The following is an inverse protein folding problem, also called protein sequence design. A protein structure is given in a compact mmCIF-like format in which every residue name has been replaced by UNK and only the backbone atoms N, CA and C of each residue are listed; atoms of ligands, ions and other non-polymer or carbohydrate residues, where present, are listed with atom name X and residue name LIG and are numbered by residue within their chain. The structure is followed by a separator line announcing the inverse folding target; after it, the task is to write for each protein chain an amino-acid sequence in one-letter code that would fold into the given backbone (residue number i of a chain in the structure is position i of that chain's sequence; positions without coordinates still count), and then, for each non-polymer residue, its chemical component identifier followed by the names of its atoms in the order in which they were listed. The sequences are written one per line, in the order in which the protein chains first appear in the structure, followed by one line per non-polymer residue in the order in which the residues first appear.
data_IF_050779866587
#
_entry.id   IF_050779866587
#
_cell.length_a   1.000
_cell.length_b   1.000
_cell.length_c   1.000
_cell.angle_alpha   90.00
_cell.angle_beta   90.00
_cell.angle_gamma   90.00
#
_symmetry.space_group_name_H-M   'P 1'
#
loop_
_entity.id
_entity.type
_entity.pdbx_description
1 polymer ?
#
# COMPACT_ATOMS: atom_id res chain seq x y z
N UNK A 1 -9.87 12.90 31.55
CA UNK A 1 -9.28 12.87 30.27
C UNK A 1 -10.57 13.64 29.32
N UNK A 2 -10.08 15.03 28.95
CA UNK A 2 -11.23 15.23 27.48
C UNK A 2 -11.21 14.18 26.39
N UNK A 3 -12.06 14.45 25.88
CA UNK A 3 -12.35 13.23 24.29
C UNK A 3 -11.32 14.02 23.78
N UNK A 4 -10.65 12.84 22.72
CA UNK A 4 -9.97 13.31 21.28
C UNK A 4 -10.42 14.55 20.57
N UNK A 5 -9.75 15.33 20.14
CA UNK A 5 -10.77 15.91 19.04
C UNK A 5 -10.67 15.17 17.83
N UNK A 6 -9.80 14.37 17.72
CA UNK A 6 -10.32 13.41 16.45
C UNK A 6 -10.71 11.91 16.63
N UNK A 7 -12.49 11.64 16.16
CA UNK A 7 -12.59 10.37 16.59
C UNK A 7 -13.50 10.97 15.17
N UNK A 8 -13.49 9.60 14.44
CA UNK A 8 -15.05 9.07 13.91
C UNK A 8 -15.69 8.47 14.58
N UNK A 9 -17.26 8.78 14.04
CA UNK A 9 -18.80 8.43 14.35
C UNK A 9 -19.84 7.95 13.64
N UNK A 10 -20.55 7.37 13.51
CA UNK A 10 -21.91 6.71 12.43
C UNK A 10 -22.83 6.80 13.69
N UNK A 11 -23.90 7.17 13.15
CA UNK A 11 -25.49 6.62 14.12
C UNK A 11 -26.09 5.64 13.91
N UNK A 12 -25.47 5.04 12.54
CA UNK A 12 -26.12 3.35 12.09
C UNK A 12 -24.95 2.09 11.90
N UNK A 13 -25.42 0.96 12.41
CA UNK A 13 -24.40 -0.05 12.28
C UNK A 13 -24.08 0.10 10.50
N UNK A 14 -22.54 -0.78 10.37
CA UNK A 14 -22.00 -1.04 9.40
C UNK A 14 -22.75 -1.59 8.42
N UNK A 15 -23.25 -1.75 7.26
CA UNK A 15 -24.16 -2.71 6.14
C UNK A 15 -22.96 -3.35 5.38
N UNK A 16 -21.63 -2.91 5.49
CA UNK A 16 -20.44 -4.07 4.97
C UNK A 16 -18.87 -3.72 5.79
N UNK A 17 -18.30 -4.06 5.06
CA UNK A 17 -16.54 -4.11 5.78
C UNK A 17 -16.28 -2.73 5.55
N UNK A 18 -16.51 -2.37 4.52
CA UNK A 18 -16.13 -0.74 3.86
C UNK A 18 -16.63 0.18 4.89
N UNK A 19 -17.70 0.14 5.56
CA UNK A 19 -18.14 0.94 6.63
C UNK A 19 -17.79 0.41 7.85
N UNK A 20 -17.18 -0.59 8.19
CA UNK A 20 -16.55 -0.79 9.53
C UNK A 20 -15.76 -0.39 10.05
N UNK A 21 -15.62 0.14 11.57
CA UNK A 21 -14.28 1.02 11.89
C UNK A 21 -12.92 0.01 12.13
N UNK A 22 -11.95 0.56 11.47
CA UNK A 22 -10.90 0.05 11.52
C UNK A 22 -10.22 0.26 12.52
N UNK A 23 -9.51 -0.99 13.73
CA UNK A 23 -8.53 -0.55 14.53
C UNK A 23 -7.50 -1.31 14.27
N UNK A 24 -6.43 -1.40 14.75
CA UNK A 24 -4.94 -1.99 14.62
C UNK A 24 -3.91 -2.00 15.87
N UNK A 25 -2.71 -2.58 15.31
CA UNK A 25 -1.82 -2.83 16.59
C UNK A 25 -0.50 -2.61 15.24
N UNK A 26 -0.44 -2.71 14.37
CA UNK A 26 0.37 -3.00 13.34
C UNK A 26 0.62 -4.52 12.87
N UNK A 27 0.38 -5.49 14.00
CA UNK A 27 0.33 -7.07 13.43
C UNK A 27 -1.07 -7.59 13.29
N UNK A 28 -2.14 -7.47 14.19
CA UNK A 28 -3.34 -7.41 14.00
C UNK A 28 -3.62 -6.49 13.49
N UNK A 29 -5.11 -6.47 12.76
CA UNK A 29 -6.09 -5.83 12.41
C UNK A 29 -7.87 -6.15 12.53
N UNK A 30 -8.67 -5.35 13.26
CA UNK A 30 -9.79 -5.51 13.52
C UNK A 30 -10.78 -4.42 12.75
N UNK A 31 -11.85 -5.06 11.97
CA UNK A 31 -12.97 -4.41 11.68
C UNK A 31 -14.31 -4.41 12.32
N UNK A 32 -15.10 -3.38 13.06
CA UNK A 32 -15.86 -3.71 13.65
C UNK A 32 -17.51 -2.56 12.99
N UNK A 33 -18.26 -4.05 13.03
CA UNK A 33 -20.09 -3.29 12.60
C UNK A 33 -21.12 -2.63 12.96
N UNK A 34 -21.13 -2.96 14.52
CA UNK A 34 -21.56 -2.19 15.27
C UNK A 34 -22.82 -2.45 15.48
N UNK A 35 -23.47 -3.73 14.77
CA UNK A 35 -24.74 -4.00 14.92
C UNK A 35 -25.06 -4.48 16.88
N UNK A 36 -26.11 -3.85 17.30
CA UNK A 36 -26.43 -4.26 18.69
C UNK A 36 -26.72 -5.36 19.37
N UNK A 37 -27.31 -6.50 18.09
CA UNK A 37 -28.25 -7.54 18.05
C UNK A 37 -27.41 -8.79 17.29
N UNK A 38 -26.66 -8.09 16.47
CA UNK A 38 -25.80 -9.47 15.75
C UNK A 38 -24.71 -8.54 15.54
N UNK A 39 -23.87 -8.30 16.42
CA UNK A 39 -22.25 -7.83 16.51
C UNK A 39 -21.53 -8.73 15.21
N UNK A 40 -20.94 -8.21 14.58
CA UNK A 40 -19.94 -8.64 13.57
C UNK A 40 -18.65 -8.12 13.31
N UNK A 41 -17.27 -8.85 14.13
CA UNK A 41 -16.02 -8.39 14.02
C UNK A 41 -15.09 -8.87 13.20
N UNK A 42 -14.28 -8.66 12.40
CA UNK A 42 -13.68 -8.93 10.64
C UNK A 42 -12.00 -8.76 11.56
N UNK A 43 -11.43 -10.09 11.39
CA UNK A 43 -10.16 -9.86 11.96
C UNK A 43 -8.93 -10.47 11.16
N UNK A 44 -8.01 -9.23 10.97
CA UNK A 44 -7.34 -9.70 9.70
C UNK A 44 -5.47 -9.90 10.58
N UNK A 45 -4.27 -10.53 9.98
CA UNK A 45 -3.31 -10.65 10.34
C UNK A 45 -2.25 -10.45 8.90
N UNK A 46 -0.93 -9.25 9.03
CA UNK A 46 -0.65 -9.07 7.75
C UNK A 46 0.60 -10.20 7.53
N UNK A 47 0.52 -11.11 8.39
CA UNK A 47 1.36 -12.24 7.97
C UNK A 47 0.34 -13.76 7.34
N UNK A 48 -0.98 -13.51 7.11
CA UNK A 48 -1.61 -14.12 6.48
C UNK A 48 -2.11 -13.88 4.57
N UNK A 49 -1.15 -14.37 4.48
CA UNK A 49 -0.73 -14.31 2.97
C UNK A 49 -0.72 -15.31 2.23
N UNK A 50 -1.67 -15.46 1.26
CA UNK A 50 -1.30 -16.77 0.22
C UNK A 50 0.08 -17.24 0.34
N UNK A 51 0.19 -19.07 0.72
CA UNK A 51 1.81 -19.08 0.24
C UNK A 51 2.32 -19.01 -1.12
N UNK A 52 2.93 -18.44 -1.31
CA UNK A 52 3.40 -18.46 -2.85
C UNK A 52 4.84 -19.05 -2.90
N UNK A 53 4.87 -20.25 -3.17
CA UNK A 53 5.83 -21.77 -3.33
C UNK A 53 7.59 -20.84 -3.82
N UNK A 54 7.41 -20.02 -4.18
CA UNK A 54 8.53 -19.34 -4.21
C UNK A 54 9.12 -18.45 -3.50
N UNK A 55 8.69 -18.54 -2.14
CA UNK A 55 8.96 -17.39 -0.90
C UNK A 55 10.43 -17.41 -0.85
N UNK A 56 10.96 -18.77 -1.03
CA UNK A 56 12.70 -18.97 -0.99
C UNK A 56 12.91 -19.00 -2.21
N UNK A 57 12.80 -18.85 -3.30
CA UNK A 57 13.15 -19.14 -4.48
C UNK A 57 14.12 -17.30 -4.77
N UNK A 58 15.62 -17.70 -4.94
CA UNK A 58 15.73 -16.77 -5.65
C UNK A 58 16.21 -15.93 -6.44
N UNK A 59 15.66 -15.08 -6.55
CA UNK A 59 15.21 -14.12 -7.59
C UNK A 59 16.68 -14.61 -8.96
N UNK A 60 15.88 -14.37 -9.91
CA UNK A 60 17.11 -14.51 -11.31
C UNK A 60 18.24 -13.17 -11.34
N UNK A 61 19.10 -13.42 -11.12
CA UNK A 61 20.33 -12.46 -11.33
C UNK A 61 20.17 -11.12 -12.71
N UNK A 62 19.05 -10.56 -12.94
CA UNK A 62 18.66 -9.59 -13.87
C UNK A 62 19.31 -8.42 -14.19
N UNK A 63 19.90 -8.00 -13.25
CA UNK A 63 21.07 -7.26 -13.13
C UNK A 63 21.72 -6.61 -14.39
N UNK A 64 22.55 -7.20 -15.27
CA UNK A 64 23.09 -7.33 -16.67
C UNK A 64 22.30 -7.02 -17.55
N UNK A 65 21.02 -7.11 -17.58
CA UNK A 65 19.93 -6.73 -18.36
C UNK A 65 19.43 -5.36 -18.23
N UNK A 66 19.82 -4.50 -17.30
CA UNK A 66 19.27 -3.27 -16.57
C UNK A 66 19.62 -2.58 -17.41
N UNK A 67 19.41 -1.81 -18.29
CA UNK A 67 20.11 -0.72 -18.79
C UNK A 67 20.58 0.39 -17.74
N UNK A 68 21.96 0.34 -18.03
CA UNK A 68 22.57 1.50 -16.85
C UNK A 68 21.78 3.13 -16.09
N UNK A 69 21.45 2.75 -15.20
CA UNK A 69 20.93 3.98 -14.85
C UNK A 69 21.72 5.39 -15.24
N UNK A 70 21.64 6.06 -16.80
CA UNK A 70 22.60 7.00 -17.22
C UNK A 70 22.09 7.57 -18.29
N UNK A 71 20.55 8.19 -18.38
CA UNK A 71 20.47 9.43 -19.15
C UNK A 71 19.57 10.25 -18.99
N UNK A 72 19.41 11.47 -18.23
CA UNK A 72 17.94 11.50 -17.99
C UNK A 72 17.25 11.69 -19.34
N UNK A 73 15.75 10.56 -19.28
CA UNK A 73 14.65 10.52 -20.35
C UNK A 73 13.64 11.72 -20.43
N UNK A 74 14.90 12.78 -20.31
CA UNK A 74 14.47 14.21 -20.60
C UNK A 74 15.39 15.06 -21.32
N UNK A 75 15.10 15.01 -22.51
CA UNK A 75 14.76 16.08 -23.33
C UNK A 75 15.01 15.28 -24.84
N UNK A 76 14.22 15.41 -25.79
CA UNK A 76 14.61 15.18 -27.09
C UNK A 76 15.91 15.11 -27.71
N UNK A 77 16.79 14.31 -28.01
CA UNK A 77 18.20 14.57 -29.08
C UNK A 77 17.43 15.02 -30.26
N UNK A 78 17.39 16.39 -30.87
CA UNK A 78 17.16 16.28 -31.98
C UNK A 78 18.95 16.92 -32.01
N UNK A 79 19.43 16.55 -33.31
CA UNK A 79 20.54 17.75 -33.91
C UNK A 79 22.13 17.36 -33.39
N UNK A 80 23.42 17.26 -34.31
CA UNK A 80 24.69 17.15 -33.77
C UNK A 80 25.18 18.87 -33.20
N UNK A 81 26.30 18.47 -32.33
CA UNK A 81 27.15 19.10 -32.39
C UNK A 81 28.20 20.02 -33.55
N UNK A 82 27.72 21.22 -34.12
CA UNK A 82 28.50 21.83 -34.78
C UNK A 82 28.85 23.00 -34.32
N UNK A 83 30.13 23.33 -33.53
CA UNK A 83 30.98 24.56 -33.66
C UNK A 83 30.62 25.85 -34.20
N UNK A 84 30.39 27.05 -33.31
CA UNK A 84 30.75 28.51 -33.53
C UNK A 84 30.65 29.39 -32.44
N UNK A 85 31.79 29.41 -31.47
CA UNK A 85 32.20 30.65 -30.66
C UNK A 85 31.57 31.59 -30.29
N UNK A 86 32.19 31.64 -29.03
CA UNK A 86 32.46 32.27 -27.64
C UNK A 86 31.43 32.96 -27.02
#
# INVERSE_FOLDING_TARGET
MPASAHRVWDDSPAAGWEDAFLSGNGGYGIMVLGDPYAERVIVNHHHFVLPNGTHDAQPPRLAHLLPRPGCPARTGCRTPCTNTTW
#
